data_IF_941858351930
#
_entry.id   IF_941858351930
#
_cell.length_a   1.000
_cell.length_b   1.000
_cell.length_c   1.000
_cell.angle_alpha   90.00
_cell.angle_beta   90.00
_cell.angle_gamma   90.00
#
_symmetry.space_group_name_H-M   'P 1'
#
loop_
_entity.id
_entity.type
_entity.pdbx_description
1 polymer ?
#
# COMPACT_ATOMS: atom_id res chain seq x y z
N UNK A 1 -8.10 11.58 13.51
CA UNK A 1 -7.81 10.57 12.23
C UNK A 1 -7.27 10.79 11.30
N UNK A 2 -6.85 9.74 11.07
CA UNK A 2 -5.37 9.56 9.83
C UNK A 2 -5.81 9.99 8.29
N UNK A 3 -5.09 10.91 7.53
CA UNK A 3 -5.44 11.22 6.54
C UNK A 3 -4.21 10.88 5.68
N UNK A 4 -4.21 10.78 4.54
CA UNK A 4 -3.43 10.29 3.48
C UNK A 4 -3.65 11.43 2.14
N UNK A 5 -2.31 11.80 1.44
CA UNK A 5 -2.23 12.08 0.20
C UNK A 5 -2.08 11.19 -0.80
N UNK A 6 -2.00 11.77 -1.99
CA UNK A 6 -1.54 10.98 -3.23
C UNK A 6 -0.58 11.36 -3.50
N UNK A 7 0.16 10.22 -3.72
CA UNK A 7 1.56 9.92 -4.68
C UNK A 7 1.10 10.63 -6.01
N UNK A 8 1.98 11.48 -6.62
CA UNK A 8 1.62 12.18 -7.87
C UNK A 8 2.77 12.06 -8.96
N UNK A 9 4.24 12.77 -8.66
CA UNK A 9 5.21 12.52 -9.31
C UNK A 9 5.92 11.36 -9.61
N UNK A 10 5.99 11.24 -11.01
CA UNK A 10 6.96 10.12 -11.58
C UNK A 10 8.25 9.71 -10.73
N UNK A 11 8.80 10.98 -10.32
CA UNK A 11 10.22 10.83 -9.33
C UNK A 11 9.86 10.07 -7.95
N UNK A 12 8.75 10.44 -7.76
CA UNK A 12 8.49 9.55 -6.03
C UNK A 12 8.37 8.39 -5.84
N UNK A 13 7.57 7.91 -7.53
CA UNK A 13 7.18 6.21 -7.61
C UNK A 13 8.39 5.76 -7.85
N UNK A 14 9.63 6.59 -8.73
CA UNK A 14 10.46 5.45 -9.09
C UNK A 14 11.39 5.58 -7.61
N UNK A 15 11.31 6.44 -6.95
CA UNK A 15 12.14 6.69 -5.70
C UNK A 15 11.81 5.48 -4.97
N UNK A 16 10.17 5.41 -4.40
CA UNK A 16 9.67 4.34 -3.11
C UNK A 16 9.97 3.10 -4.35
N UNK A 17 9.85 2.89 -5.50
CA UNK A 17 10.10 1.37 -5.78
C UNK A 17 12.52 1.51 -5.49
N UNK A 18 12.71 2.13 -5.83
CA UNK A 18 14.02 2.02 -5.94
C UNK A 18 14.96 1.78 -4.59
N UNK A 19 14.28 2.40 -3.38
CA UNK A 19 14.76 2.65 -2.24
C UNK A 19 13.94 2.47 -1.25
N UNK A 20 12.46 1.67 -1.30
CA UNK A 20 11.96 1.06 -0.22
C UNK A 20 12.09 -0.08 -0.09
N UNK A 21 11.62 -0.54 0.76
CA UNK A 21 11.51 -2.36 1.16
C UNK A 21 9.71 -2.62 0.62
N UNK A 22 9.63 -3.85 0.14
CA UNK A 22 8.85 -4.44 -0.38
C UNK A 22 8.45 -5.45 0.16
N UNK A 23 6.81 -6.06 0.00
CA UNK A 23 6.47 -7.37 0.15
C UNK A 23 4.68 -7.71 -0.84
N UNK A 24 5.18 -8.62 -1.18
CA UNK A 24 4.20 -9.28 -1.60
C UNK A 24 3.87 -10.77 -1.99
N UNK A 25 2.87 -10.53 -2.61
CA UNK A 25 1.99 -12.06 -2.29
C UNK A 25 1.08 -12.07 -3.75
N UNK A 26 0.58 -13.11 -3.92
CA UNK A 26 0.03 -12.93 -5.28
C UNK A 26 -1.00 -12.12 -5.65
N UNK A 27 -1.41 -11.54 -4.92
CA UNK A 27 -2.94 -10.59 -4.87
C UNK A 27 -2.48 -9.14 -5.02
N UNK A 28 -1.28 -9.03 -4.10
CA UNK A 28 -0.97 -7.11 -4.43
C UNK A 28 0.49 -7.18 -4.00
N UNK A 29 1.27 -6.58 -4.68
CA UNK A 29 2.62 -5.87 -3.80
C UNK A 29 2.73 -4.51 -3.46
N UNK A 30 3.69 -4.29 -2.33
CA UNK A 30 3.49 -3.43 -1.68
C UNK A 30 4.89 -2.40 -1.37
N UNK A 31 5.03 -1.39 -1.61
CA UNK A 31 6.66 -0.67 -1.64
C UNK A 31 6.57 0.85 -0.84
N UNK A 32 7.15 0.16 0.13
CA UNK A 32 7.23 1.48 1.52
C UNK A 32 8.38 2.06 1.76
N UNK A 33 8.37 3.48 1.65
CA UNK A 33 9.43 4.07 2.19
C UNK A 33 9.37 5.32 3.09
N UNK A 34 10.20 5.50 4.35
CA UNK A 34 10.09 6.63 4.86
C UNK A 34 10.05 7.67 4.38
N UNK A 35 9.52 8.77 4.95
CA UNK A 35 9.99 10.11 4.10
C UNK A 35 10.04 11.16 5.36
N UNK A 36 10.51 12.08 4.90
CA UNK A 36 10.12 13.26 5.94
C UNK A 36 9.17 14.08 6.26
N UNK A 37 8.13 14.18 5.24
CA UNK A 37 6.88 14.51 5.80
C UNK A 37 5.74 14.56 7.04
N UNK A 38 6.12 13.15 7.15
CA UNK A 38 5.53 13.36 8.42
C UNK A 38 3.56 12.96 8.04
N UNK A 39 3.63 12.80 7.16
CA UNK A 39 2.00 12.23 6.00
C UNK A 39 2.37 10.55 5.39
N UNK A 40 1.52 10.13 5.26
CA UNK A 40 1.07 9.14 4.39
C UNK A 40 1.18 9.84 2.95
N UNK A 41 1.60 9.47 1.97
CA UNK A 41 1.55 9.45 0.96
C UNK A 41 1.39 7.95 0.24
N UNK A 42 0.57 8.20 -0.79
CA UNK A 42 -0.30 6.67 -1.43
C UNK A 42 -0.05 7.19 -2.71
N UNK A 43 0.54 6.09 -3.41
CA UNK A 43 0.00 5.66 -5.20
C UNK A 43 -0.23 4.06 -5.66
N UNK A 44 -1.21 4.30 -6.47
CA UNK A 44 -1.70 2.58 -6.91
C UNK A 44 -1.01 2.60 -8.19
N UNK A 45 -0.65 1.72 -8.55
CA UNK A 45 -0.21 1.27 -10.05
C UNK A 45 -0.97 0.39 -10.45
N UNK A 46 -1.13 0.60 -11.85
CA UNK A 46 -2.12 -0.67 -12.45
C UNK A 46 -2.05 -0.88 -13.62
N UNK A 47 -1.09 -1.57 -14.04
CA UNK A 47 -0.55 -1.67 -15.68
C UNK A 47 -1.70 -2.21 -16.22
N UNK A 48 -1.14 -1.95 -18.11
CA UNK A 48 -1.85 -2.03 -18.76
C UNK A 48 -1.83 -3.67 -19.21
N UNK A 49 -1.45 -4.48 -18.81
CA UNK A 49 -1.43 -5.85 -18.84
C UNK A 49 -2.62 -6.44 -17.76
N UNK A 50 -3.28 -5.48 -17.01
CA UNK A 50 -4.13 -6.05 -15.45
C UNK A 50 -5.60 -6.40 -16.60
N UNK A 51 -5.71 -5.38 -17.82
CA UNK A 51 -7.14 -5.63 -18.61
C UNK A 51 -7.38 -4.05 -18.61
N UNK A 52 -8.98 -3.86 -19.39
CA UNK A 52 -9.21 -2.48 -19.49
C UNK A 52 -9.30 -1.50 -18.57
N UNK A 53 -9.54 -0.48 -19.46
CA UNK A 53 -9.71 0.37 -18.52
C UNK A 53 -10.72 0.61 -17.30
N UNK A 54 -11.49 -0.24 -17.54
CA UNK A 54 -12.79 -0.61 -16.42
C UNK A 54 -12.31 -1.47 -15.40
N UNK A 55 -11.34 -2.50 -15.87
CA UNK A 55 -10.68 -3.23 -14.41
C UNK A 55 -9.62 -2.39 -13.96
N UNK A 56 -9.01 -1.78 -14.39
CA UNK A 56 -7.65 -0.95 -13.81
C UNK A 56 -8.44 -0.22 -13.02
N UNK A 57 -9.92 0.64 -13.39
CA UNK A 57 -9.88 1.60 -12.49
C UNK A 57 -10.94 0.97 -11.23
N UNK A 58 -11.38 -0.39 -11.60
CA UNK A 58 -11.69 -1.52 -10.31
C UNK A 58 -10.89 -1.72 -9.41
N UNK A 59 -9.87 -1.77 -10.25
CA UNK A 59 -8.28 -2.05 -8.78
C UNK A 59 -8.05 -1.32 -8.00
N UNK A 60 -7.79 0.32 -8.53
CA UNK A 60 -7.76 1.64 -7.94
C UNK A 60 -8.47 1.75 -6.80
N UNK A 61 -9.84 1.57 -6.95
CA UNK A 61 -11.13 1.66 -5.94
C UNK A 61 -11.00 0.78 -4.91
N UNK A 62 -10.86 -0.46 -5.18
CA UNK A 62 -10.82 -2.33 -4.43
C UNK A 62 -9.70 -1.60 -3.40
N UNK A 63 -8.29 -1.33 -3.93
CA UNK A 63 -7.06 -1.08 -3.22
C UNK A 63 -7.11 0.10 -1.93
N UNK A 64 -8.11 1.25 -2.79
CA UNK A 64 -8.20 2.82 -1.90
C UNK A 64 -9.14 2.34 -1.38
N UNK A 65 -9.95 1.65 -1.02
CA UNK A 65 -11.13 1.20 -0.27
C UNK A 65 -10.08 0.12 0.42
N UNK A 66 -9.90 -0.96 0.42
CA UNK A 66 -8.69 -1.07 1.32
C UNK A 66 -7.81 -0.78 2.39
N UNK A 67 -7.04 0.27 1.83
CA UNK A 67 -6.23 1.12 2.80
C UNK A 67 -6.73 2.10 3.69
N UNK A 68 -8.05 2.43 3.15
CA UNK A 68 -9.02 3.57 4.16
C UNK A 68 -9.57 2.62 5.36
N UNK A 69 -9.32 1.15 5.22
CA UNK A 69 -9.38 0.26 6.22
C UNK A 69 -8.51 0.65 7.10
N UNK A 70 -7.29 0.42 6.66
CA UNK A 70 -6.10 0.51 7.47
C UNK A 70 -5.50 1.79 7.73
N UNK A 71 -5.96 2.82 7.18
CA UNK A 71 -4.97 4.07 7.37
C UNK A 71 -4.80 4.24 8.63
N UNK A 72 -5.54 4.53 9.47
CA UNK A 72 -6.03 4.54 10.67
C UNK A 72 -4.77 3.97 12.09
N UNK A 73 -4.52 2.68 11.38
CA UNK A 73 -3.40 2.04 12.02
C UNK A 73 -2.14 2.34 11.32
N UNK A 74 -1.80 2.99 10.50
CA UNK A 74 -0.45 4.15 10.23
C UNK A 74 0.08 4.58 10.83
N UNK A 75 1.33 3.95 10.84
CA UNK A 75 2.26 5.10 12.24
C UNK A 75 3.40 5.99 11.38
N UNK A 76 3.80 7.26 11.33
CA UNK A 76 4.60 7.59 10.84
C UNK A 76 4.12 8.39 9.30
N UNK A 77 5.57 9.04 8.71
CA UNK A 77 5.56 9.28 7.62
C UNK A 77 6.24 8.45 6.27
N UNK A 78 5.22 8.77 5.68
CA UNK A 78 5.30 6.74 4.50
C UNK A 78 5.12 7.07 2.93
N UNK A 79 6.00 6.82 2.13
CA UNK A 79 5.57 7.07 0.38
C UNK A 79 5.45 4.95 0.42
N UNK A 80 4.24 5.06 0.34
CA UNK A 80 4.00 4.00 -0.31
C UNK A 80 3.22 3.65 -1.52
N UNK A 81 3.72 2.90 -2.79
CA UNK A 81 2.81 2.43 -3.90
C UNK A 81 2.57 0.86 -4.09
N UNK A 82 1.04 1.17 -3.93
CA UNK A 82 0.79 -0.20 -4.02
C UNK A 82 0.53 -0.79 -5.51
N UNK A 83 1.04 -2.13 -6.02
CA UNK A 83 0.89 -2.37 -7.66
C UNK A 83 0.03 -3.70 -7.28
N UNK A 84 -1.28 -3.33 -8.47
CA UNK A 84 -2.43 -4.22 -8.58
C UNK A 84 -1.53 -5.72 -9.62
N UNK A 85 -1.97 -6.81 -9.00
CA UNK A 85 -1.48 -8.12 -10.16
C UNK A 85 -2.95 -9.00 -10.47
N UNK A 86 -2.71 -9.45 -11.33
CA UNK A 86 -3.72 -10.26 -12.20
C UNK A 86 -4.75 -10.50 -11.35
N UNK A 87 -4.39 -11.19 -10.21
CA UNK A 87 -5.16 -11.90 -9.11
C UNK A 87 -5.73 -10.85 -8.40
N UNK A 88 -5.56 -9.49 -8.68
CA UNK A 88 -6.33 -8.15 -7.92
C UNK A 88 -7.76 -8.10 -8.05
N UNK A 89 -7.82 -8.33 -9.62
CA UNK A 89 -8.82 -8.11 -10.78
C UNK A 89 -9.98 -8.65 -9.92
N UNK A 90 -9.99 -9.81 -9.84
CA UNK A 90 -11.35 -10.69 -9.13
C UNK A 90 -11.42 -10.89 -7.96
N UNK A 91 -10.49 -9.95 -7.15
CA UNK A 91 -10.82 -10.21 -5.17
C UNK A 91 -11.82 -8.68 -5.02
N UNK A 92 -12.28 -9.33 -4.22
CA UNK A 92 -12.68 -7.85 -2.98
C UNK A 92 -11.63 -7.07 -2.74
N UNK A 93 -12.55 -6.25 -1.96
CA UNK A 93 -11.77 -4.91 -1.04
C UNK A 93 -10.70 -5.95 -0.13
N UNK A 94 -12.16 -7.04 0.55
CA UNK A 94 -11.53 -7.46 2.12
C UNK A 94 -10.49 -8.27 1.90
N UNK A 95 -10.24 -9.10 0.26
CA UNK A 95 -9.43 -10.10 0.14
C UNK A 95 -8.10 -8.51 -0.24
N UNK A 96 -8.21 -7.99 -0.59
CA UNK A 96 -7.24 -7.03 -0.84
C UNK A 96 -6.98 -6.31 0.55
N UNK A 97 -7.73 -5.81 1.62
CA UNK A 97 -7.47 -5.35 3.19
C UNK A 97 -6.63 -6.39 3.46
N UNK A 98 -7.01 -7.75 3.67
CA UNK A 98 -5.86 -8.57 4.09
C UNK A 98 -4.80 -9.11 3.91
N UNK A 99 -4.13 -8.74 2.39
CA UNK A 99 -3.24 -8.69 1.75
C UNK A 99 -1.90 -7.27 2.40
N UNK A 100 -2.82 -6.47 2.22
CA UNK A 100 -2.53 -4.79 2.68
C UNK A 100 -2.16 -4.97 4.00
N UNK A 101 -2.88 -5.36 5.02
CA UNK A 101 -2.59 -5.75 6.43
C UNK A 101 -1.11 -6.49 6.81
N UNK A 102 -1.33 -7.76 6.23
CA UNK A 102 0.29 -8.36 6.24
C UNK A 102 1.03 -7.51 5.60
N UNK A 103 1.44 -6.94 5.04
CA UNK A 103 2.07 -6.46 3.84
C UNK A 103 2.52 -5.38 4.43
N UNK A 104 1.88 -4.26 5.17
CA UNK A 104 2.22 -3.18 6.00
C UNK A 104 2.44 -4.01 7.30
N UNK A 105 2.44 -4.50 7.78
CA UNK A 105 2.92 -4.79 9.10
C UNK A 105 4.17 -5.28 8.89
N UNK A 106 4.35 -6.44 7.73
CA UNK A 106 6.10 -7.00 7.66
C UNK A 106 7.01 -5.87 7.09
N UNK A 107 5.57 -4.36 6.80
CA UNK A 107 7.02 -3.62 6.25
C UNK A 107 7.32 -2.54 7.39
N UNK A 108 6.31 -2.53 8.56
CA UNK A 108 6.73 -1.70 9.55
C UNK A 108 6.03 -0.27 9.47
N UNK A 109 4.63 -0.18 8.69
CA UNK A 109 3.96 0.55 8.42
C UNK A 109 3.23 0.82 9.27
N UNK A 110 2.29 -0.24 9.88
CA UNK A 110 1.27 -0.92 10.28
C UNK A 110 2.24 -1.05 12.08
N UNK A 111 1.43 -0.42 13.11
CA UNK A 111 1.87 -0.89 14.58
C UNK A 111 2.05 -2.14 14.88
N UNK A 112 2.24 -3.35 15.19
CA UNK A 112 1.41 -4.58 15.40
C UNK A 112 0.71 -4.49 16.19
N UNK A 113 -0.56 -4.51 15.88
CA UNK A 113 -1.59 -3.97 17.38
C UNK A 113 -1.39 -5.51 17.99
N UNK A 114 -1.63 -5.13 19.13
CA UNK A 114 -1.35 -6.06 20.29
C UNK A 114 0.01 -5.87 20.50
N UNK A 115 0.39 -5.15 20.75
CA UNK A 115 1.97 -4.67 21.40
C UNK A 115 2.58 -5.39 21.44
N UNK A 116 2.53 -6.44 20.21
CA UNK A 116 3.81 -7.03 19.88
C UNK A 116 4.89 -6.18 19.75
N UNK A 117 5.05 -6.32 19.76
CA UNK A 117 6.23 -5.09 19.76
C UNK A 117 6.56 -5.22 18.55
N UNK A 118 6.83 -4.64 18.87
CA UNK A 118 7.18 -4.31 17.77
C UNK A 118 8.25 -3.80 17.97
N UNK A 119 8.55 -3.89 18.15
CA UNK A 119 9.26 -3.34 18.49
C UNK A 119 10.28 -3.56 17.82
N UNK A 120 10.42 -4.11 17.22
CA UNK A 120 10.86 -4.60 17.67
C UNK A 120 11.57 -4.28 16.02
N UNK A 121 11.86 -3.18 16.31
CA UNK A 121 12.39 -3.62 15.61
C UNK A 121 13.08 -2.78 15.43
N UNK A 122 13.39 -3.06 15.19
CA UNK A 122 13.88 -2.18 15.13
C UNK A 122 14.22 -2.62 14.69
#
# INVERSE_FOLDING_TARGET
>A
MAEYQTLKLNSDFRRTYGRGKSAADPVLVTYALRNRYGVMRIGITTGKKLGNAVERNRCRRIIRAAFRQLEGECCGGWDIVFVARHKTVSRKSTDIERSMRKQLGALGVIGISAGVKVAQRK
#
